data_IF_758729404058
#
_entry.id   IF_758729404058
#
_cell.length_a   1.000
_cell.length_b   1.000
_cell.length_c   1.000
_cell.angle_alpha   90.00
_cell.angle_beta   90.00
_cell.angle_gamma   90.00
#
_symmetry.space_group_name_H-M   'P 1'
#
loop_
_entity.id
_entity.type
_entity.pdbx_description
1 polymer ?
#
# COMPACT_ATOMS: atom_id res chain seq x y z
N UNK A 1 0.20 -15.97 4.14
CA UNK A 1 -0.52 -15.52 2.94
C UNK A 1 -1.98 -16.11 3.60
N UNK A 2 -2.54 -14.77 3.78
CA UNK A 2 -4.57 -15.21 3.56
C UNK A 2 -4.80 -15.84 2.68
N UNK A 3 -5.53 -16.58 2.50
CA UNK A 3 -6.22 -16.82 1.41
C UNK A 3 -7.61 -16.28 1.12
N UNK A 4 -7.02 -15.38 0.20
CA UNK A 4 -7.87 -13.59 -0.04
C UNK A 4 -8.05 -14.42 -1.35
N UNK A 5 -9.74 -14.52 -1.44
CA UNK A 5 -10.85 -14.75 -2.72
C UNK A 5 -11.73 -13.66 -2.91
N UNK A 6 -12.16 -13.16 -4.02
CA UNK A 6 -13.21 -12.07 -4.09
C UNK A 6 -14.27 -12.61 -3.46
N UNK A 7 -14.59 -13.57 -2.48
CA UNK A 7 -16.08 -14.24 -2.57
C UNK A 7 -15.38 -13.65 -0.78
N UNK A 8 -14.26 -13.95 -0.22
CA UNK A 8 -14.41 -14.15 1.18
C UNK A 8 -14.04 -12.20 1.39
N UNK A 9 -13.21 -11.49 0.68
CA UNK A 9 -13.13 -10.35 0.88
C UNK A 9 -14.41 -9.41 0.46
N UNK A 10 -15.49 -9.96 -0.62
CA UNK A 10 -16.91 -9.06 -0.67
C UNK A 10 -17.34 -9.91 0.47
N UNK A 11 -17.54 -10.83 1.04
CA UNK A 11 -18.30 -11.19 2.16
C UNK A 11 -17.62 -10.24 3.60
N UNK A 12 -16.62 -10.01 3.92
CA UNK A 12 -15.75 -9.40 4.81
C UNK A 12 -16.39 -7.82 4.79
N UNK A 13 -16.84 -7.30 3.30
CA UNK A 13 -16.77 -5.63 3.14
C UNK A 13 -18.22 -5.70 3.63
N UNK A 14 -18.94 -6.61 3.02
CA UNK A 14 -20.82 -6.80 3.36
C UNK A 14 -21.15 -6.74 4.72
N UNK A 15 -20.31 -7.51 5.90
CA UNK A 15 -20.15 -7.24 7.42
C UNK A 15 -19.49 -6.49 8.15
N UNK A 16 -18.49 -5.71 7.20
CA UNK A 16 -18.42 -4.34 8.04
C UNK A 16 -19.20 -3.06 7.51
N UNK A 17 -19.85 -3.33 6.30
CA UNK A 17 -20.85 -1.87 5.88
C UNK A 17 -22.23 -2.02 6.49
N UNK A 18 -22.36 -3.30 6.82
CA UNK A 18 -23.58 -3.29 8.18
C UNK A 18 -23.10 -3.05 9.62
N UNK A 19 -22.26 -3.60 9.72
CA UNK A 19 -21.63 -2.77 11.28
C UNK A 19 -21.75 -1.36 10.97
N UNK A 20 -21.12 -0.98 10.17
CA UNK A 20 -20.97 0.68 10.22
C UNK A 20 -22.40 1.93 10.16
N UNK A 21 -23.29 0.50 9.37
CA UNK A 21 -24.23 1.37 9.42
C UNK A 21 -25.42 1.22 10.07
N UNK A 22 -25.04 0.05 11.34
CA UNK A 22 -25.98 -0.63 12.49
C UNK A 22 -25.26 0.85 13.70
N UNK A 23 -24.05 1.39 13.41
CA UNK A 23 -23.55 2.10 14.43
C UNK A 23 -23.69 3.55 14.07
N UNK A 24 -24.59 3.79 13.00
CA UNK A 24 -24.66 5.29 12.02
C UNK A 24 -23.65 5.98 11.51
N UNK A 25 -22.21 4.68 11.69
CA UNK A 25 -21.53 5.86 10.72
C UNK A 25 -21.61 5.39 9.05
N UNK A 26 -21.70 6.66 8.30
CA UNK A 26 -22.13 6.75 6.80
C UNK A 26 -20.61 6.89 6.28
N UNK A 27 -20.44 5.92 5.50
CA UNK A 27 -18.81 6.06 4.72
C UNK A 27 -18.58 4.67 3.69
N UNK A 28 -18.33 5.14 2.66
CA UNK A 28 -18.02 4.32 1.25
C UNK A 28 -17.16 3.66 1.72
N UNK A 29 -17.16 2.24 1.74
CA UNK A 29 -16.36 0.83 1.77
C UNK A 29 -16.23 0.16 0.10
N UNK A 30 -14.62 0.34 -0.25
CA UNK A 30 -14.32 -0.32 -1.26
C UNK A 30 -13.56 -1.29 -0.51
N UNK A 31 -13.63 -2.11 -1.23
CA UNK A 31 -12.24 -4.05 -1.25
C UNK A 31 -11.50 -3.57 -2.85
N UNK A 32 -10.43 -4.20 -2.61
CA UNK A 32 -9.17 -4.52 -3.24
C UNK A 32 -8.35 -5.41 -2.43
N UNK A 33 -7.15 -6.25 -3.23
CA UNK A 33 -6.19 -7.10 -2.46
C UNK A 33 -4.85 -6.39 -2.54
N UNK A 34 -4.06 -6.39 -1.75
CA UNK A 34 -2.14 -5.85 -1.61
C UNK A 34 -1.85 -7.60 -2.23
N UNK A 35 -1.07 -7.23 -3.58
CA UNK A 35 -0.25 -8.33 -4.14
C UNK A 35 0.76 -8.75 -3.77
N UNK A 36 1.66 -9.31 -3.51
CA UNK A 36 2.86 -9.96 -3.44
C UNK A 36 3.39 -10.40 -4.14
N UNK A 37 4.61 -9.67 -5.06
CA UNK A 37 5.07 -9.78 -6.66
C UNK A 37 5.83 -11.10 -6.30
N UNK A 38 4.74 -12.28 -6.23
CA UNK A 38 5.55 -13.35 -6.58
C UNK A 38 5.05 -14.26 -8.05
N UNK A 39 4.94 -15.75 -7.79
CA UNK A 39 4.65 -16.57 -8.61
C UNK A 39 3.48 -16.63 -8.81
N UNK A 40 2.82 -16.58 -7.66
CA UNK A 40 1.26 -16.51 -7.58
C UNK A 40 0.58 -15.42 -8.40
N UNK A 41 1.30 -14.16 -8.16
CA UNK A 41 0.82 -12.95 -8.85
C UNK A 41 0.74 -12.84 -10.18
N UNK A 42 2.25 -13.80 -10.68
CA UNK A 42 2.41 -13.77 -12.02
C UNK A 42 0.76 -15.00 -12.37
N UNK A 43 0.71 -15.72 -11.87
CA UNK A 43 -0.50 -16.56 -12.01
C UNK A 43 -1.98 -15.40 -12.24
N UNK A 44 -1.89 -14.93 -11.09
CA UNK A 44 -3.13 -14.48 -11.06
C UNK A 44 -3.57 -13.20 -12.30
N UNK A 45 -2.07 -12.24 -12.18
CA UNK A 45 -2.01 -11.29 -13.06
C UNK A 45 -2.52 -11.94 -15.08
N UNK A 46 -2.02 -13.20 -14.89
CA UNK A 46 -1.80 -14.05 -16.36
C UNK A 46 -3.85 -14.38 -16.83
N UNK A 47 -4.08 -14.55 -15.61
CA UNK A 47 -5.34 -15.25 -15.28
C UNK A 47 -6.51 -13.89 -15.60
N UNK A 48 -5.98 -12.87 -15.49
CA UNK A 48 -7.17 -11.57 -15.32
C UNK A 48 -7.58 -11.39 -13.96
N UNK A 49 -7.32 -12.31 -13.02
CA UNK A 49 -7.91 -12.93 -11.97
C UNK A 49 -7.89 -11.49 -10.78
N UNK A 50 -7.53 -10.17 -10.75
CA UNK A 50 -7.02 -9.04 -10.03
C UNK A 50 -7.83 -8.54 -9.41
N UNK A 51 -8.03 -8.17 -8.28
CA UNK A 51 -9.01 -7.40 -7.67
C UNK A 51 -8.17 -5.75 -7.93
N UNK A 52 -9.30 -5.29 -8.37
CA UNK A 52 -8.51 -3.25 -8.15
C UNK A 52 -9.35 -2.82 -7.42
N UNK A 53 -9.07 -1.60 -6.83
CA UNK A 53 -9.47 -0.21 -6.62
C UNK A 53 -10.19 0.34 -7.78
N UNK A 54 -11.15 1.52 -7.49
CA UNK A 54 -11.58 2.14 -8.62
C UNK A 54 -10.90 3.38 -9.14
N UNK A 55 -11.16 2.96 -10.44
CA UNK A 55 -10.00 3.79 -11.53
C UNK A 55 -8.74 2.63 -11.82
N UNK A 56 -9.37 1.35 -11.98
CA UNK A 56 -7.91 0.37 -12.09
C UNK A 56 -6.75 0.67 -11.15
N UNK A 57 -6.75 0.77 -10.18
CA UNK A 57 -5.54 1.01 -8.88
C UNK A 57 -5.49 -0.37 -8.45
N UNK A 58 -4.09 -1.09 -8.33
CA UNK A 58 -3.62 -2.38 -8.13
C UNK A 58 -2.72 -2.26 -6.91
N UNK A 59 -2.92 -2.89 -6.06
CA UNK A 59 -1.91 -2.61 -4.83
C UNK A 59 -1.08 -3.46 -5.00
N UNK A 60 0.80 -3.55 -4.97
CA UNK A 60 1.29 -4.16 -5.00
C UNK A 60 2.37 -4.24 -4.16
N UNK A 61 2.85 -5.41 -3.39
CA UNK A 61 4.13 -5.10 -2.53
C UNK A 61 5.46 -6.10 -2.93
N UNK A 62 6.44 -5.41 -2.57
CA UNK A 62 7.87 -6.13 -3.11
C UNK A 62 7.65 -7.38 -1.67
N UNK A 63 8.17 -8.21 -2.10
CA UNK A 63 9.03 -9.06 -0.97
C UNK A 63 10.21 -7.99 -0.06
N UNK A 64 9.79 -8.42 1.57
CA UNK A 64 10.68 -7.31 2.48
C UNK A 64 12.29 -7.76 2.37
N UNK A 65 12.74 -9.33 1.72
CA UNK A 65 13.76 -9.69 2.05
C UNK A 65 14.83 -8.58 0.54
N UNK A 66 14.34 -8.50 -0.12
CA UNK A 66 14.64 -7.91 -1.63
C UNK A 66 14.35 -7.67 -2.53
N UNK A 67 14.18 -6.91 -3.56
CA UNK A 67 13.69 -6.84 -4.54
C UNK A 67 13.31 -7.62 -5.63
N UNK A 68 11.96 -8.10 -6.10
CA UNK A 68 11.96 -8.63 -7.72
C UNK A 68 12.90 -8.49 -8.41
N UNK A 69 13.33 -9.40 -8.93
CA UNK A 69 14.08 -8.94 -9.76
C UNK A 69 13.51 -8.83 -11.46
N UNK A 70 12.22 -8.83 -11.38
CA UNK A 70 11.27 -8.35 -13.00
C UNK A 70 10.10 -7.16 -12.37
N UNK A 71 10.68 -6.57 -11.46
CA UNK A 71 9.83 -5.67 -10.89
C UNK A 71 9.49 -4.30 -11.54
N UNK A 72 10.44 -3.37 -12.64
CA UNK A 72 10.07 -2.85 -13.78
C UNK A 72 9.13 -3.65 -14.83
N UNK A 73 9.05 -4.82 -15.02
CA UNK A 73 8.86 -5.64 -16.28
C UNK A 73 7.74 -5.73 -15.57
N UNK A 74 6.90 -6.01 -14.35
CA UNK A 74 5.55 -6.09 -13.82
C UNK A 74 5.09 -4.44 -13.55
N UNK A 75 5.53 -3.78 -12.98
CA UNK A 75 5.32 -2.13 -13.33
C UNK A 75 4.86 -2.04 -14.44
N UNK A 76 5.23 -2.29 -15.52
CA UNK A 76 5.26 -1.89 -17.24
C UNK A 76 3.77 -2.68 -17.86
N UNK A 77 3.89 -4.06 -17.41
CA UNK A 77 2.93 -4.86 -17.85
C UNK A 77 1.27 -4.51 -17.36
N UNK A 78 1.30 -4.31 -15.79
CA UNK A 78 0.37 -4.09 -15.50
C UNK A 78 -0.57 -2.14 -16.31
N UNK A 79 0.78 -1.71 -16.44
CA UNK A 79 0.20 -0.38 -16.98
C UNK A 79 -0.10 -0.75 -18.44
N UNK A 80 0.50 -1.34 -18.91
CA UNK A 80 -0.42 -2.24 -20.86
C UNK A 80 -1.60 -2.96 -20.67
N UNK A 81 -1.98 -3.27 -19.87
CA UNK A 81 -2.82 -3.89 -19.34
C UNK A 81 -4.25 -2.52 -18.09
N UNK A 82 -3.84 -1.72 -18.92
CA UNK A 82 -4.79 -0.73 -18.32
C UNK A 82 -4.76 -0.40 -16.60
N UNK A 83 -3.88 -1.14 -15.72
CA UNK A 83 -4.18 -0.84 -14.34
C UNK A 83 -3.14 0.21 -13.87
N UNK A 84 -3.19 0.22 -13.18
CA UNK A 84 -2.10 2.07 -12.11
C UNK A 84 -1.95 0.98 -10.54
N UNK A 85 -0.57 0.45 -11.04
CA UNK A 85 0.41 -0.05 -10.06
C UNK A 85 0.71 0.95 -8.60
N UNK A 86 -0.26 1.05 -7.70
CA UNK A 86 0.87 1.64 -6.09
C UNK A 86 1.70 0.97 -5.77
N UNK A 87 2.74 1.20 -5.71
CA UNK A 87 3.68 0.52 -4.78
C UNK A 87 3.31 0.67 -3.25
N UNK A 88 2.67 -0.42 -2.78
CA UNK A 88 2.70 0.17 -0.77
C UNK A 88 3.84 0.16 0.19
N UNK A 89 4.11 1.14 0.74
CA UNK A 89 4.46 1.42 1.85
C UNK A 89 6.37 1.07 1.57
N UNK A 90 6.11 1.73 0.37
CA UNK A 90 7.97 1.83 -0.22
C UNK A 90 9.29 2.00 0.84
N UNK A 91 8.59 2.67 1.68
CA UNK A 91 9.77 3.28 3.09
C UNK A 91 10.19 2.15 3.89
N UNK A 92 9.24 0.74 3.81
CA UNK A 92 9.78 -0.46 4.37
C UNK A 92 10.31 -1.36 3.49
N UNK A 93 11.03 -0.85 2.79
CA UNK A 93 11.90 -1.73 1.97
C UNK A 93 13.29 -1.62 2.51
N UNK A 94 13.79 -1.77 3.34
CA UNK A 94 15.15 -1.25 3.76
C UNK A 94 16.49 -1.47 3.13
N UNK A 95 15.87 -2.53 1.86
CA UNK A 95 17.24 -2.40 0.91
C UNK A 95 17.56 -1.06 -0.09
N UNK A 96 16.21 -0.35 -0.09
CA UNK A 96 16.41 0.96 -0.57
C UNK A 96 16.82 2.28 0.17
N UNK A 97 17.62 1.74 1.28
CA UNK A 97 17.78 3.26 2.50
C UNK A 97 19.09 3.63 1.88
N UNK A 98 19.85 2.58 1.26
CA UNK A 98 21.54 2.78 0.90
C UNK A 98 20.71 3.35 -0.61
N UNK A 99 20.24 3.00 -1.40
CA UNK A 99 19.75 3.20 -2.79
C UNK A 99 18.38 4.13 -3.01
N UNK A 100 18.21 5.34 -2.51
CA UNK A 100 17.06 6.28 -2.38
C UNK A 100 16.94 6.76 -4.08
N UNK A 101 18.08 6.46 -4.83
CA UNK A 101 17.52 6.89 -6.29
C UNK A 101 16.55 6.08 -6.90
N UNK A 102 16.84 4.86 -6.24
CA UNK A 102 15.97 3.67 -6.65
C UNK A 102 14.28 4.26 -6.95
N UNK A 103 13.74 4.90 -5.99
CA UNK A 103 12.65 5.23 -5.73
C UNK A 103 11.96 5.97 -7.04
N UNK A 104 12.56 7.57 -7.19
CA UNK A 104 12.30 8.03 -8.14
C UNK A 104 12.76 7.21 -9.58
N UNK A 105 13.45 6.30 -9.86
CA UNK A 105 13.50 5.46 -11.21
C UNK A 105 12.29 4.33 -11.14
N UNK A 106 11.03 3.85 -10.03
CA UNK A 106 10.01 3.71 -10.58
C UNK A 106 9.15 4.28 -10.14
N UNK A 107 8.96 5.47 -9.47
CA UNK A 107 7.60 6.18 -9.82
C UNK A 107 8.11 7.02 -11.02
N UNK A 108 9.57 7.58 -11.92
CA UNK A 108 9.45 7.93 -12.86
C UNK A 108 8.68 6.66 -14.42
N UNK A 109 8.97 5.34 -14.09
CA UNK A 109 8.50 3.73 -14.86
C UNK A 109 6.36 3.80 -14.52
N UNK A 110 6.37 4.46 -13.75
CA UNK A 110 4.72 4.65 -13.44
C UNK A 110 4.24 4.33 -12.53
N UNK A 111 5.07 3.93 -11.25
CA UNK A 111 4.93 2.74 -9.73
C UNK A 111 4.25 4.17 -9.43
N UNK A 112 3.00 4.62 -8.37
CA UNK A 112 2.26 5.22 -7.60
C UNK A 112 3.04 5.01 -6.60
N UNK A 113 3.19 5.56 -5.26
CA UNK A 113 3.24 5.28 -3.81
C UNK A 113 2.45 5.73 -2.69
N UNK A 114 2.27 4.33 -1.99
CA UNK A 114 1.47 4.77 -0.67
C UNK A 114 2.25 4.63 0.63
N UNK A 115 2.62 5.69 1.30
CA UNK A 115 3.26 5.56 2.51
C UNK A 115 2.44 5.26 3.54
N UNK A 116 2.84 4.65 4.62
CA UNK A 116 1.84 4.54 6.24
C UNK A 116 2.27 5.82 6.63
N UNK A 117 0.79 6.18 7.09
CA UNK A 117 0.82 7.09 8.60
C UNK A 117 1.69 6.65 9.69
N UNK A 118 1.62 5.38 10.01
CA UNK A 118 2.17 4.48 11.04
C UNK A 118 4.11 4.68 10.78
N UNK A 119 4.36 4.30 9.73
CA UNK A 119 5.80 4.84 9.44
C UNK A 119 5.90 6.27 9.87
N UNK A 120 5.43 7.34 9.30
CA UNK A 120 5.20 9.03 10.12
C UNK A 120 5.21 8.91 11.21
N UNK A 121 4.27 8.36 11.78
CA UNK A 121 4.30 8.31 13.71
C UNK A 121 5.39 7.28 14.36
N UNK A 122 6.28 6.77 13.45
CA UNK A 122 7.63 6.26 14.20
C UNK A 122 6.97 4.68 14.79
N UNK A 123 6.12 4.05 14.04
CA UNK A 123 5.43 2.91 14.66
C UNK A 123 6.66 1.51 14.23
N UNK A 124 6.96 1.80 13.27
CA UNK A 124 7.89 0.65 12.57
C UNK A 124 9.16 1.18 12.82
N UNK A 125 9.52 2.28 13.11
CA UNK A 125 11.00 2.48 13.87
C UNK A 125 11.33 4.02 13.12
N UNK A 126 12.69 3.99 13.32
CA UNK A 126 13.01 5.42 12.82
C UNK A 126 13.36 5.67 11.21
N UNK A 127 13.96 4.64 11.01
CA UNK A 127 14.77 4.42 9.73
C UNK A 127 13.34 4.82 8.51
N UNK A 128 12.12 3.83 8.79
CA UNK A 128 10.80 3.84 7.91
C UNK A 128 10.44 5.59 8.26
N UNK A 129 10.35 5.98 9.16
CA UNK A 129 10.15 7.57 9.16
C UNK A 129 10.64 8.39 8.23
N UNK A 130 12.04 8.40 8.60
CA UNK A 130 12.90 9.32 7.97
C UNK A 130 12.56 9.09 6.47
N UNK A 131 12.78 7.63 5.74
CA UNK A 131 12.56 7.49 4.63
C UNK A 131 10.94 8.50 4.19
N UNK A 132 9.55 7.69 4.76
CA UNK A 132 8.70 8.56 4.57
C UNK A 132 8.23 9.84 4.49
N UNK A 133 9.41 10.66 5.22
CA UNK A 133 9.34 12.06 5.28
C UNK A 133 10.51 12.31 4.22
N UNK A 134 11.81 11.86 3.78
CA UNK A 134 12.28 12.12 2.39
C UNK A 134 11.59 11.76 1.14
N UNK A 135 10.12 10.98 1.32
CA UNK A 135 9.47 10.30 0.04
C UNK A 135 8.56 11.50 -0.19
N UNK A 136 7.99 12.40 1.10
CA UNK A 136 7.30 13.63 0.99
C UNK A 136 7.49 14.88 0.49
N UNK A 137 9.14 15.21 1.02
CA UNK A 137 9.74 16.19 0.55
C UNK A 137 10.18 15.76 -1.17
N UNK A 138 10.51 14.82 -1.59
CA UNK A 138 10.90 15.23 -2.95
C UNK A 138 9.62 14.78 -3.66
N UNK A 139 8.27 15.13 -3.00
CA UNK A 139 7.08 15.06 -4.06
C UNK A 139 6.94 13.57 -4.78
N UNK A 140 7.01 12.43 -4.01
CA UNK A 140 7.21 10.55 -4.52
C UNK A 140 5.95 10.26 -4.28
N UNK A 141 5.15 11.18 -3.00
CA UNK A 141 4.12 10.15 -2.36
C UNK A 141 2.91 10.97 -3.23
N UNK A 142 2.23 10.00 -3.56
CA UNK A 142 0.80 9.76 -4.28
C UNK A 142 -0.52 9.55 -3.37
N UNK A 143 -0.31 8.48 -2.41
CA UNK A 143 -1.17 8.26 -1.48
C UNK A 143 -0.71 7.94 -0.07
N UNK A 144 -2.06 7.95 1.17
CA UNK A 144 -1.22 7.90 2.82
C UNK A 144 -2.05 7.00 2.87
N UNK A 145 -1.90 5.87 3.50
CA UNK A 145 -2.63 4.70 4.00
C UNK A 145 -1.93 4.28 5.48
N UNK A 146 -3.55 3.66 6.20
CA UNK A 146 -3.05 3.17 7.73
C UNK A 146 -2.24 1.96 7.38
N UNK A 147 -2.68 1.34 7.00
CA UNK A 147 -1.88 -0.02 6.92
C UNK A 147 -2.48 -0.98 8.37
N UNK A 148 -3.36 -0.92 8.43
CA UNK A 148 -4.38 -1.00 10.19
C UNK A 148 -4.34 -2.82 10.38
N UNK A 149 -3.72 -3.23 11.06
CA UNK A 149 -3.80 -4.62 11.55
C UNK A 149 -4.18 -4.84 12.97
N UNK A 150 -4.17 -4.10 13.64
CA UNK A 150 -4.46 -4.25 14.99
C UNK A 150 -4.98 -3.09 15.66
N UNK A 151 -5.66 -2.84 17.00
CA UNK A 151 -5.58 -1.90 17.94
C UNK A 151 -4.48 -0.74 18.23
N UNK A 152 -3.53 -1.63 18.32
CA UNK A 152 -2.18 -1.00 19.14
C UNK A 152 -2.37 -0.25 17.77
N UNK A 153 -1.72 -0.36 16.58
CA UNK A 153 -1.92 0.33 15.07
C UNK A 153 -2.65 2.01 15.24
N UNK A 154 -4.21 1.48 15.78
CA UNK A 154 -4.74 2.53 15.46
C UNK A 154 -4.56 3.65 16.73
N UNK A 155 -4.05 3.22 17.84
CA UNK A 155 -3.45 3.92 19.00
C UNK A 155 -2.66 4.42 18.76
N UNK A 156 -1.32 4.41 18.00
CA UNK A 156 -0.52 5.14 17.68
C UNK A 156 -0.98 5.93 16.33
N UNK A 157 -1.52 5.76 15.78
CA UNK A 157 -2.01 6.57 14.33
C UNK A 157 -2.75 7.94 15.01
N UNK A 158 -3.79 7.51 16.16
CA UNK A 158 -4.77 8.28 16.80
C UNK A 158 -3.24 9.63 17.79
N UNK A 159 -2.52 8.97 18.31
CA UNK A 159 -2.23 9.84 19.19
C UNK A 159 -0.66 10.89 17.99
N UNK A 160 -0.63 10.32 16.92
CA UNK A 160 0.69 11.22 15.95
C UNK A 160 -0.38 12.29 15.33
N UNK A 161 -2.03 11.56 15.16
CA UNK A 161 -2.62 12.51 14.52
C UNK A 161 -3.00 13.77 15.28
N UNK A 162 -2.99 13.89 16.85
CA UNK A 162 -3.72 14.24 17.89
C UNK A 162 -1.99 15.43 18.13
N UNK A 163 -0.77 14.94 17.49
CA UNK A 163 0.60 15.90 17.90
C UNK A 163 0.43 16.89 16.86
N UNK A 164 1.41 17.83 17.27
CA UNK A 164 1.61 19.22 16.81
C UNK A 164 2.87 18.50 15.21
N UNK A 165 3.46 17.05 15.50
CA UNK A 165 4.45 16.73 14.53
C UNK A 165 3.04 16.30 13.15
N UNK A 166 2.28 15.98 12.85
CA UNK A 166 1.38 15.83 12.41
C UNK A 166 1.08 16.83 11.22
N UNK A 167 1.45 18.10 12.05
CA UNK A 167 1.02 19.86 11.26
C UNK A 167 2.52 20.25 10.99
N UNK A 168 3.85 19.54 10.50
CA UNK A 168 4.69 19.68 10.51
C UNK A 168 5.41 19.08 8.92
#
# INVERSE_FOLDING_TARGET
TFPNTPETVGSAREALKKALADDGTDIVIENSAEYRIDDLFARELEAERLMTLPNNYILIENPFVREPGNLDSVIFDLQVRGLRPILVHPERYSYYYKHPERYEVLHNAGAMFQINVLSLAGGYGKDERKIAEMLIEKGLVDFVGTDLHNAAHADIIDRYLASSDYLK
#
